data_IF_307563373516
#
_entry.id   IF_307563373516
#
_cell.length_a   1.000
_cell.length_b   1.000
_cell.length_c   1.000
_cell.angle_alpha   90.00
_cell.angle_beta   90.00
_cell.angle_gamma   90.00
#
_symmetry.space_group_name_H-M   'P 1'
#
loop_
_entity.id
_entity.type
_entity.pdbx_description
1 polymer ?
#
# COMPACT_ATOMS: atom_id res chain seq x y z
N UNK A 1 -17.55 9.69 11.53
CA UNK A 1 -17.93 8.24 11.82
C UNK A 1 -19.66 8.53 11.59
N UNK A 2 -19.90 9.24 12.01
CA UNK A 2 -21.83 9.68 12.31
C UNK A 2 -22.11 9.38 11.24
N UNK A 3 -22.19 10.21 9.96
CA UNK A 3 -22.73 10.40 8.56
C UNK A 3 -22.91 8.97 8.13
N UNK A 4 -21.89 8.10 8.23
CA UNK A 4 -22.28 6.93 7.78
C UNK A 4 -22.94 5.36 8.67
N UNK A 5 -23.18 6.53 9.49
CA UNK A 5 -23.94 4.90 10.60
C UNK A 5 -25.55 5.54 10.52
N UNK A 6 -25.94 7.10 10.06
CA UNK A 6 -27.39 7.41 9.94
C UNK A 6 -27.79 6.54 9.26
N UNK A 7 -28.96 6.32 9.97
CA UNK A 7 -29.80 5.01 8.79
C UNK A 7 -30.02 4.02 9.57
N UNK A 8 -28.58 3.66 9.88
CA UNK A 8 -28.49 2.12 9.97
C UNK A 8 -28.25 1.85 11.62
N UNK A 9 -28.07 2.31 12.28
CA UNK A 9 -28.19 2.09 13.62
C UNK A 9 -29.59 3.45 14.51
N UNK A 10 -29.91 2.66 15.79
CA UNK A 10 -31.36 3.09 15.98
C UNK A 10 -30.35 4.64 17.10
N UNK A 11 -31.39 5.40 17.00
CA UNK A 11 -31.32 7.17 17.05
C UNK A 11 -30.35 6.56 18.84
N UNK A 12 -30.88 6.04 19.81
CA UNK A 12 -30.49 6.10 20.93
C UNK A 12 -28.60 5.60 20.76
N UNK A 13 -28.21 4.91 19.80
CA UNK A 13 -27.13 3.84 19.73
C UNK A 13 -26.23 5.23 18.74
N UNK A 14 -26.74 5.49 17.96
CA UNK A 14 -26.26 6.76 17.23
C UNK A 14 -26.00 8.00 17.81
N UNK A 15 -26.69 8.72 18.85
CA UNK A 15 -26.18 9.49 20.04
C UNK A 15 -25.11 9.13 20.62
N UNK A 16 -25.40 8.17 21.37
CA UNK A 16 -24.30 7.41 22.56
C UNK A 16 -23.14 7.28 21.48
N UNK A 17 -22.91 6.90 21.03
CA UNK A 17 -21.63 7.10 19.84
C UNK A 17 -20.95 8.39 19.48
N UNK A 18 -21.49 9.55 19.25
CA UNK A 18 -21.64 10.87 18.74
C UNK A 18 -21.18 11.11 20.20
N UNK A 19 -21.46 10.90 21.49
CA UNK A 19 -20.65 11.32 22.60
C UNK A 19 -18.79 10.88 22.18
N UNK A 20 -18.70 9.61 22.05
CA UNK A 20 -17.16 9.29 21.62
C UNK A 20 -16.45 10.44 20.71
N UNK A 21 -16.95 10.21 19.86
CA UNK A 21 -16.78 11.17 18.48
C UNK A 21 -16.48 12.52 18.55
N UNK A 22 -17.41 13.07 19.71
CA UNK A 22 -17.13 14.40 19.78
C UNK A 22 -15.76 14.37 20.91
N UNK A 23 -15.94 13.52 21.76
CA UNK A 23 -15.15 13.99 22.64
C UNK A 23 -13.50 13.22 22.15
N UNK A 24 -13.17 12.74 21.63
CA UNK A 24 -12.20 12.40 20.23
C UNK A 24 -11.92 13.08 19.46
N UNK A 25 -12.43 14.19 18.96
CA UNK A 25 -12.77 15.05 18.10
C UNK A 25 -11.87 16.07 18.72
N UNK A 26 -12.52 16.48 19.78
CA UNK A 26 -11.90 17.77 20.54
C UNK A 26 -10.64 17.54 21.14
N UNK A 27 -10.21 16.25 21.65
CA UNK A 27 -8.83 15.30 22.22
C UNK A 27 -8.01 15.71 21.56
N UNK A 28 -8.27 15.71 19.94
CA UNK A 28 -7.00 16.08 18.44
C UNK A 28 -7.28 17.03 18.26
N UNK A 29 -7.54 18.07 18.99
CA UNK A 29 -7.49 19.46 18.09
C UNK A 29 -5.93 19.93 18.54
N UNK A 30 -5.46 20.50 17.37
CA UNK A 30 -4.44 21.38 18.24
C UNK A 30 -4.16 22.15 19.05
N UNK A 31 -5.04 22.88 19.71
CA UNK A 31 -5.69 23.94 20.84
C UNK A 31 -6.82 23.60 21.27
N UNK A 32 -6.60 23.19 22.46
CA UNK A 32 -8.18 22.89 23.65
C UNK A 32 -7.86 23.68 24.43
N UNK A 33 -9.40 24.32 24.65
CA UNK A 33 -9.12 25.23 26.18
C UNK A 33 -9.36 24.18 27.28
N UNK A 34 -9.51 24.73 28.44
CA UNK A 34 -9.88 24.12 29.59
C UNK A 34 -11.18 23.68 29.75
N UNK A 35 -11.79 24.70 29.16
CA UNK A 35 -13.64 24.25 29.12
C UNK A 35 -14.15 23.50 28.21
N UNK A 36 -13.53 23.20 27.35
CA UNK A 36 -13.70 22.19 25.93
C UNK A 36 -13.12 20.77 26.63
N UNK A 37 -12.15 20.86 27.65
CA UNK A 37 -11.72 19.61 28.82
C UNK A 37 -12.46 19.10 29.21
N UNK A 38 -13.01 19.92 30.26
CA UNK A 38 -14.11 20.01 31.28
C UNK A 38 -15.47 19.24 30.60
N UNK A 39 -16.06 19.75 29.63
CA UNK A 39 -16.99 19.62 28.59
C UNK A 39 -16.75 18.16 28.34
N UNK A 40 -15.62 17.84 27.84
CA UNK A 40 -15.36 16.22 26.91
C UNK A 40 -15.22 15.21 28.51
N UNK A 41 -15.01 15.74 29.57
CA UNK A 41 -15.10 14.80 30.73
C UNK A 41 -16.40 14.64 31.27
N UNK A 42 -17.08 15.37 31.14
CA UNK A 42 -18.66 15.03 30.86
C UNK A 42 -19.35 13.95 30.01
N UNK A 43 -18.90 14.74 28.89
CA UNK A 43 -19.89 13.38 27.41
C UNK A 43 -18.51 11.85 27.89
N UNK A 44 -17.73 12.16 28.51
CA UNK A 44 -16.71 10.83 28.23
C UNK A 44 -17.79 10.17 29.36
N UNK A 45 -17.76 10.51 30.41
CA UNK A 45 -18.17 9.70 31.83
C UNK A 45 -19.73 9.75 31.24
N UNK A 46 -20.66 10.33 30.95
CA UNK A 46 -21.77 10.04 29.90
C UNK A 46 -22.01 8.75 29.29
N UNK A 47 -20.67 8.81 28.11
CA UNK A 47 -20.86 7.45 27.39
C UNK A 47 -20.28 6.33 28.05
N UNK A 48 -19.55 6.67 29.24
CA UNK A 48 -19.20 5.22 29.65
C UNK A 48 -20.27 4.80 30.67
N UNK A 49 -20.62 5.61 31.63
CA UNK A 49 -21.95 5.09 32.16
C UNK A 49 -23.77 4.53 31.41
N UNK A 50 -23.37 5.20 30.36
CA UNK A 50 -24.79 5.13 29.40
C UNK A 50 -24.53 3.57 28.77
N UNK A 51 -22.90 3.35 28.36
CA UNK A 51 -22.75 2.09 27.53
C UNK A 51 -23.36 0.99 28.75
N UNK A 52 -23.07 0.75 29.88
CA UNK A 52 -23.89 -0.50 30.63
C UNK A 52 -25.18 -0.87 30.41
N UNK A 53 -26.19 0.71 30.03
CA UNK A 53 -27.58 0.03 29.89
C UNK A 53 -28.01 0.08 29.16
N UNK A 54 -27.08 0.30 27.75
CA UNK A 54 -27.79 0.17 25.91
C UNK A 54 -27.21 -1.54 25.79
N UNK A 55 -25.68 -1.56 26.52
CA UNK A 55 -24.82 -2.98 26.11
C UNK A 55 -24.85 -3.98 27.04
N UNK A 56 -25.58 -3.99 27.87
CA UNK A 56 -24.97 -4.34 29.15
C UNK A 56 -23.91 -4.52 29.84
N UNK A 57 -23.60 -5.56 31.18
CA UNK A 57 -22.82 -5.30 31.91
C UNK A 57 -21.52 -6.03 31.39
N UNK A 58 -21.40 -6.87 30.31
CA UNK A 58 -20.50 -7.75 29.62
C UNK A 58 -19.89 -6.77 28.69
N UNK A 59 -20.51 -5.27 28.50
CA UNK A 59 -19.57 -4.43 27.31
C UNK A 59 -18.67 -3.23 28.42
N UNK A 60 -18.69 -3.34 29.79
CA UNK A 60 -17.51 -2.62 30.76
C UNK A 60 -16.83 -3.60 30.95
N UNK A 61 -15.93 -3.57 29.40
CA UNK A 61 -14.66 -4.07 29.55
C UNK A 61 -13.41 -3.27 30.36
N UNK A 62 -12.28 -3.33 30.19
CA UNK A 62 -11.12 -2.58 30.55
C UNK A 62 -10.47 -1.84 29.66
N UNK A 63 -10.78 -1.84 28.68
CA UNK A 63 -11.25 -0.47 27.67
C UNK A 63 -11.69 0.35 28.29
N UNK A 64 -12.94 0.01 28.32
CA UNK A 64 -14.20 0.76 27.88
C UNK A 64 -14.05 1.59 29.51
N UNK A 65 -13.30 1.07 30.65
CA UNK A 65 -12.68 2.22 31.87
C UNK A 65 -11.57 3.10 31.26
N UNK A 66 -10.90 2.46 30.75
CA UNK A 66 -9.51 3.38 29.99
C UNK A 66 -9.79 4.50 29.29
N UNK A 67 -11.05 4.80 28.99
CA UNK A 67 -12.19 5.75 28.50
C UNK A 67 -12.44 7.15 28.93
N UNK A 68 -12.63 6.80 30.75
CA UNK A 68 -12.83 7.76 31.26
C UNK A 68 -11.16 7.90 32.10
N UNK A 69 -10.21 7.48 31.56
CA UNK A 69 -9.07 8.38 32.07
C UNK A 69 -8.50 9.14 30.79
N UNK A 70 -8.85 9.19 29.94
CA UNK A 70 -8.05 9.72 28.54
C UNK A 70 -8.30 11.06 28.60
N UNK A 71 -9.25 12.27 29.25
CA UNK A 71 -9.69 13.06 29.52
C UNK A 71 -8.58 13.40 30.49
N UNK A 72 -8.24 12.69 31.46
CA UNK A 72 -7.00 13.03 32.32
C UNK A 72 -5.77 13.09 31.57
N UNK A 73 -5.35 11.96 30.80
CA UNK A 73 -4.15 12.58 30.21
C UNK A 73 -4.24 13.65 29.35
N UNK A 74 -5.19 13.78 28.26
CA UNK A 74 -5.09 15.03 27.89
C UNK A 74 -5.26 16.08 28.64
N UNK A 75 -5.33 16.11 29.83
CA UNK A 75 -4.99 17.66 30.42
C UNK A 75 -3.98 17.45 30.95
N UNK A 76 -3.36 16.60 31.39
CA UNK A 76 -1.78 16.30 32.21
C UNK A 76 -0.80 16.49 30.82
N UNK A 77 -0.66 16.02 29.79
CA UNK A 77 0.28 15.52 29.02
C UNK A 77 -0.39 16.04 27.26
N UNK A 78 -1.77 17.01 27.46
CA UNK A 78 -1.59 17.47 26.11
C UNK A 78 -3.09 16.60 25.24
N UNK A 79 -2.63 17.19 24.07
CA UNK A 79 -3.84 16.46 22.83
C UNK A 79 -3.32 14.99 22.65
N UNK A 80 -4.38 13.87 22.31
CA UNK A 80 -4.34 12.89 22.18
C UNK A 80 -2.67 12.55 21.40
N UNK A 81 -3.03 13.44 20.36
CA UNK A 81 -1.87 12.96 19.08
C UNK A 81 -0.27 13.57 19.38
N UNK A 82 -0.12 13.71 20.60
CA UNK A 82 0.92 13.89 21.09
C UNK A 82 1.39 12.37 22.09
N UNK A 83 1.12 11.75 22.85
CA UNK A 83 1.03 10.22 23.20
C UNK A 83 -0.20 9.42 22.87
N UNK A 84 -0.48 9.41 21.85
CA UNK A 84 -0.88 8.20 21.43
C UNK A 84 0.01 7.38 20.90
N UNK A 85 -0.01 6.17 20.43
CA UNK A 85 0.59 5.15 19.42
C UNK A 85 0.25 5.45 17.90
N UNK A 86 -1.19 6.22 18.29
CA UNK A 86 -1.58 6.40 16.13
C UNK A 86 0.09 6.81 15.28
N UNK A 87 0.69 8.34 15.73
CA UNK A 87 1.77 8.89 14.45
C UNK A 87 2.94 7.49 14.83
N UNK A 88 3.05 6.58 15.67
CA UNK A 88 3.98 5.49 15.41
C UNK A 88 3.45 4.31 14.16
N UNK A 89 1.98 4.07 14.87
CA UNK A 89 1.42 2.87 13.98
C UNK A 89 1.30 3.57 12.49
N UNK A 90 1.64 4.74 12.03
CA UNK A 90 1.20 5.28 10.72
C UNK A 90 2.63 5.07 10.40
N UNK A 91 3.84 5.58 11.47
CA UNK A 91 4.80 5.44 10.68
C UNK A 91 5.56 3.91 10.40
N UNK A 92 5.36 3.11 11.16
CA UNK A 92 5.10 1.47 10.59
C UNK A 92 4.60 0.90 9.27
N UNK A 93 3.13 1.65 9.60
CA UNK A 93 2.46 1.45 7.74
C UNK A 93 3.57 1.94 6.93
N UNK A 94 3.39 3.24 7.31
CA UNK A 94 4.36 3.56 6.07
C UNK A 94 5.92 3.11 5.95
N UNK A 95 6.70 2.68 6.67
CA UNK A 95 7.54 1.88 6.16
C UNK A 95 7.39 0.30 6.02
N UNK A 96 6.45 -0.34 6.26
CA UNK A 96 6.34 -1.45 5.75
C UNK A 96 5.90 -1.33 4.56
N UNK A 97 5.08 -0.57 3.72
CA UNK A 97 4.90 0.02 2.68
C UNK A 97 5.91 -0.27 1.61
N UNK A 98 7.02 0.55 2.09
CA UNK A 98 8.59 0.86 1.71
C UNK A 98 9.38 -0.09 0.99
N UNK A 99 9.25 -1.35 2.12
CA UNK A 99 10.13 -2.54 2.13
C UNK A 99 9.23 -3.44 0.95
N UNK A 100 9.93 -3.87 -0.13
CA UNK A 100 10.16 -4.27 -1.28
C UNK A 100 10.23 -5.83 -1.46
N UNK A 101 11.54 -5.97 -0.78
CA UNK A 101 12.02 -7.14 -0.78
C UNK A 101 12.62 -7.25 0.67
N UNK A 102 13.47 -8.87 0.76
CA UNK A 102 13.89 -8.82 1.98
C UNK A 102 15.38 -8.30 2.02
N UNK A 103 15.92 -8.30 0.48
CA UNK A 103 17.40 -7.71 0.35
C UNK A 103 17.76 -6.17 0.46
N UNK A 104 18.55 -5.95 1.83
CA UNK A 104 18.76 -4.54 1.84
C UNK A 104 17.49 -3.73 2.20
N UNK A 105 17.00 -4.19 2.97
CA UNK A 105 16.13 -3.23 3.93
C UNK A 105 16.19 -2.05 4.80
N UNK A 106 17.52 -1.77 5.00
CA UNK A 106 17.84 -0.45 5.54
C UNK A 106 18.78 0.58 4.45
N UNK A 107 18.60 -0.12 3.51
CA UNK A 107 19.26 0.95 1.94
C UNK A 107 17.78 1.05 1.40
N UNK A 108 16.54 0.43 1.60
CA UNK A 108 15.27 0.96 0.57
C UNK A 108 14.40 1.93 2.25
N UNK A 109 14.80 1.58 2.75
CA UNK A 109 14.07 2.47 3.94
C UNK A 109 15.06 3.73 3.62
N UNK A 110 16.60 4.01 3.94
CA UNK A 110 16.92 5.37 3.92
C UNK A 110 16.74 5.75 2.50
N UNK A 111 16.44 4.99 1.22
CA UNK A 111 16.49 5.62 0.09
C UNK A 111 15.03 6.39 0.02
N UNK A 112 13.62 5.86 0.68
CA UNK A 112 12.65 6.13 0.96
C UNK A 112 12.39 7.44 1.80
N UNK A 113 13.46 7.43 3.11
CA UNK A 113 13.43 8.90 3.70
C UNK A 113 14.04 9.59 3.20
N UNK A 114 14.93 9.74 1.99
CA UNK A 114 15.80 10.84 1.61
C UNK A 114 15.23 11.04 0.72
N UNK A 115 14.60 10.26 -0.11
CA UNK A 115 13.61 10.77 -1.67
C UNK A 115 12.39 12.19 -0.52
N UNK A 116 11.71 11.25 0.26
CA UNK A 116 10.88 12.10 1.36
C UNK A 116 11.04 13.41 1.92
N UNK A 117 12.42 13.70 2.19
CA UNK A 117 12.64 14.53 2.81
C UNK A 117 13.11 15.58 1.38
N UNK A 118 13.43 14.93 0.56
CA UNK A 118 13.87 15.70 -0.87
C UNK A 118 12.75 16.26 -1.20
N UNK A 119 11.77 15.87 -1.51
CA UNK A 119 10.24 16.13 -2.03
C UNK A 119 9.77 17.17 -1.11
N UNK A 120 9.61 17.21 0.16
CA UNK A 120 9.47 18.26 1.06
C UNK A 120 9.95 19.64 1.02
N UNK A 121 11.56 19.33 1.08
CA UNK A 121 12.62 20.82 0.82
C UNK A 121 12.40 21.21 -0.68
N UNK A 122 11.77 20.19 -1.80
CA UNK A 122 11.87 21.02 -2.42
C UNK A 122 10.68 21.74 -2.98
N UNK A 123 9.69 21.09 -2.26
CA UNK A 123 8.34 22.08 -1.92
C UNK A 123 7.85 23.18 -1.37
N UNK A 124 8.94 23.16 -0.33
CA UNK A 124 9.37 24.55 0.19
C UNK A 124 9.86 25.48 -0.09
N UNK A 125 11.00 25.03 -1.17
CA UNK A 125 11.76 25.81 -1.83
C UNK A 125 11.29 27.02 -3.15
N UNK A 126 10.45 25.89 -3.48
CA UNK A 126 9.96 26.39 -4.78
C UNK A 126 8.72 25.54 -5.27
N UNK A 127 7.99 26.49 -6.17
CA UNK A 127 6.41 26.55 -6.21
C UNK A 127 6.00 26.44 -7.28
N UNK A 128 7.44 25.76 -8.74
CA UNK A 128 7.51 25.67 -9.58
C UNK A 128 6.47 24.24 -10.09
N UNK A 129 5.41 24.89 -11.25
CA UNK A 129 4.54 23.44 -11.79
C UNK A 129 5.44 22.51 -12.39
N UNK A 130 6.69 22.53 -12.99
CA UNK A 130 7.60 21.52 -13.36
C UNK A 130 8.10 20.39 -12.06
N UNK A 131 8.38 21.05 -11.05
CA UNK A 131 8.85 20.87 -9.40
C UNK A 131 7.45 20.13 -9.02
N UNK A 132 6.41 20.47 -8.88
CA UNK A 132 5.17 19.77 -8.63
C UNK A 132 5.07 18.60 -9.29
N UNK A 133 5.17 18.57 -10.44
CA UNK A 133 5.09 17.40 -11.58
C UNK A 133 6.40 16.04 -11.26
N UNK A 134 6.99 16.99 -10.80
CA UNK A 134 8.41 15.95 -10.56
C UNK A 134 8.44 15.62 -9.14
N UNK A 135 7.87 15.80 -8.36
CA UNK A 135 7.64 15.45 -7.57
C UNK A 135 6.57 14.19 -6.95
N UNK A 136 5.94 14.39 -7.71
CA UNK A 136 4.24 13.56 -8.09
C UNK A 136 4.53 12.22 -8.58
N UNK A 137 5.66 12.90 -9.71
CA UNK A 137 6.31 11.46 -10.70
C UNK A 137 7.06 10.51 -9.69
N UNK A 138 7.55 10.90 -8.92
CA UNK A 138 8.68 9.89 -7.62
C UNK A 138 7.90 9.18 -6.58
N UNK A 139 6.36 9.45 -6.78
CA UNK A 139 5.41 8.50 -5.34
C UNK A 139 5.00 7.74 -6.76
N UNK A 140 4.98 8.04 -8.11
CA UNK A 140 4.67 7.04 -9.19
C UNK A 140 4.87 5.98 -8.98
N UNK A 141 4.68 4.23 -9.10
CA UNK A 141 5.14 3.15 -9.30
C UNK A 141 5.31 2.97 -11.04
N UNK A 142 6.37 3.68 -11.61
CA UNK A 142 6.49 3.84 -12.87
C UNK A 142 7.72 2.17 -13.39
N UNK A 143 6.84 1.10 -13.67
CA UNK A 143 7.81 0.15 -13.43
C UNK A 143 8.63 0.45 -15.35
N UNK A 144 9.75 0.71 -15.00
CA UNK A 144 10.96 1.12 -16.42
C UNK A 144 11.24 -0.30 -17.09
N UNK A 145 11.29 0.24 -18.10
CA UNK A 145 11.56 -0.92 -18.71
C UNK A 145 10.95 -2.36 -19.20
N UNK A 146 9.63 -1.87 -19.27
CA UNK A 146 8.35 -2.79 -19.43
C UNK A 146 7.50 -2.24 -21.00
N UNK A 147 7.24 -3.60 -20.97
CA UNK A 147 6.31 -3.50 -22.68
C UNK A 147 4.50 -3.86 -22.12
N UNK A 148 3.38 -3.49 -21.93
CA UNK A 148 2.42 -4.35 -21.28
C UNK A 148 1.47 -4.07 -22.70
N UNK A 149 1.05 -5.39 -22.98
CA UNK A 149 -0.09 -5.70 -23.85
C UNK A 149 -1.25 -5.69 -23.31
N UNK A 150 -2.33 -4.66 -23.23
CA UNK A 150 -3.35 -4.91 -22.46
C UNK A 150 -4.52 -5.74 -22.60
N UNK A 151 -4.20 -6.41 -23.73
CA UNK A 151 -5.89 -7.21 -24.48
C UNK A 151 -5.46 -8.26 -23.67
N UNK A 152 -4.44 -8.65 -24.06
CA UNK A 152 -3.62 -10.30 -23.38
C UNK A 152 -3.39 -10.85 -22.32
N UNK A 153 -2.98 -9.58 -21.29
CA UNK A 153 -2.68 -10.12 -19.98
C UNK A 153 -1.29 -9.74 -20.22
N UNK A 154 -0.23 -9.78 -21.49
CA UNK A 154 0.98 -10.26 -20.80
C UNK A 154 1.69 -8.55 -20.86
N UNK A 155 2.53 -8.67 -20.32
CA UNK A 155 3.82 -7.84 -19.80
C UNK A 155 5.48 -8.30 -19.91
N UNK A 156 6.42 -7.68 -20.58
CA UNK A 156 7.73 -8.16 -21.05
C UNK A 156 8.44 -7.42 -20.10
N UNK A 157 9.18 -7.84 -19.69
CA UNK A 157 10.32 -7.10 -18.54
C UNK A 157 11.76 -6.46 -19.63
N UNK A 158 12.42 -5.58 -19.44
CA UNK A 158 13.60 -5.40 -19.64
C UNK A 158 13.88 -4.72 -21.11
N UNK A 159 14.76 -4.70 -21.68
CA UNK A 159 15.09 -3.91 -22.87
C UNK A 159 15.69 -4.87 -23.90
N UNK A 160 14.36 -5.38 -24.71
CA UNK A 160 14.02 -6.17 -26.15
C UNK A 160 15.15 -6.12 -26.80
N UNK A 161 15.19 -7.07 -27.31
CA UNK A 161 16.83 -7.14 -28.09
C UNK A 161 15.99 -8.00 -29.67
N UNK A 162 16.74 -7.74 -30.89
CA UNK A 162 15.84 -8.18 -32.43
C UNK A 162 16.03 -9.34 -31.85
N UNK A 163 15.52 -10.40 -32.25
CA UNK A 163 14.84 -11.72 -32.82
C UNK A 163 16.29 -12.20 -33.26
N UNK A 164 16.83 -13.45 -32.49
CA UNK A 164 17.48 -13.86 -33.70
C UNK A 164 17.44 -15.67 -33.95
N UNK A 165 16.99 -15.66 -34.90
CA UNK A 165 16.72 -17.64 -35.37
C UNK A 165 17.30 -18.73 -34.57
N UNK A 166 15.94 -19.07 -33.82
CA UNK A 166 16.22 -20.47 -33.07
C UNK A 166 16.56 -21.51 -33.53
N UNK A 167 17.98 -21.85 -33.23
CA UNK A 167 18.56 -23.10 -34.11
C UNK A 167 18.61 -24.60 -33.59
N UNK A 168 17.00 -24.97 -32.30
CA UNK A 168 16.98 -26.18 -31.94
C UNK A 168 15.72 -26.43 -32.37
N UNK A 169 15.72 -27.79 -31.71
CA UNK A 169 14.47 -28.71 -32.10
C UNK A 169 13.19 -27.45 -31.81
N UNK A 170 12.25 -27.22 -32.88
CA UNK A 170 11.09 -26.37 -32.03
C UNK A 170 9.89 -27.41 -32.36
N UNK A 171 9.00 -27.12 -31.24
CA UNK A 171 7.42 -27.87 -31.79
C UNK A 171 7.21 -27.16 -32.46
N UNK A 172 6.30 -26.66 -33.57
CA UNK A 172 5.65 -25.90 -34.46
C UNK A 172 6.89 -24.46 -34.84
N UNK A 173 7.66 -24.67 -35.97
CA UNK A 173 8.24 -23.23 -36.48
C UNK A 173 7.01 -22.54 -36.73
N UNK A 174 6.59 -21.34 -36.51
CA UNK A 174 6.03 -20.03 -36.50
C UNK A 174 7.20 -19.22 -37.15
N UNK A 175 7.39 -19.13 -38.54
CA UNK A 175 8.46 -17.57 -38.86
C UNK A 175 7.90 -16.34 -38.07
N UNK A 176 8.75 -15.95 -37.31
CA UNK A 176 8.63 -14.32 -37.28
C UNK A 176 9.72 -13.57 -37.98
N UNK A 177 8.94 -12.13 -38.26
CA UNK A 177 8.81 -11.08 -38.69
C UNK A 177 10.25 -10.31 -38.46
N UNK A 178 11.08 -10.16 -39.23
CA UNK A 178 12.59 -8.91 -38.96
C UNK A 178 12.05 -8.19 -37.79
N UNK A 179 10.87 -7.33 -37.82
CA UNK A 179 10.53 -6.66 -36.31
C UNK A 179 10.42 -7.26 -35.26
N UNK A 180 10.48 -8.76 -35.21
CA UNK A 180 10.49 -9.24 -33.57
C UNK A 180 11.41 -8.96 -33.05
N UNK A 181 11.01 -8.72 -31.52
CA UNK A 181 11.76 -8.39 -30.77
C UNK A 181 11.78 -9.61 -29.15
N UNK A 182 12.92 -10.08 -29.15
CA UNK A 182 12.94 -10.87 -27.56
C UNK A 182 13.22 -10.66 -26.34
N UNK A 183 12.35 -11.17 -25.41
CA UNK A 183 12.86 -10.40 -23.82
C UNK A 183 13.17 -11.96 -23.16
N UNK A 184 13.59 -11.38 -21.75
CA UNK A 184 14.60 -12.83 -21.43
C UNK A 184 13.27 -12.89 -19.72
N UNK A 185 12.38 -12.20 -20.17
CA UNK A 185 11.05 -12.45 -19.06
C UNK A 185 9.99 -11.55 -19.42
N UNK A 186 8.71 -12.59 -19.19
CA UNK A 186 7.27 -11.94 -19.51
C UNK A 186 6.19 -12.56 -17.86
N UNK A 187 5.73 -12.00 -17.48
CA UNK A 187 4.36 -12.14 -17.43
C UNK A 187 3.11 -12.93 -18.00
N UNK A 188 2.56 -13.49 -17.74
CA UNK A 188 1.34 -14.30 -18.55
C UNK A 188 0.55 -15.17 -17.33
N UNK A 189 -0.77 -14.47 -18.16
CA UNK A 189 -1.72 -14.98 -16.41
C UNK A 189 -1.12 -15.30 -15.59
N UNK A 190 -0.77 -14.24 -14.70
CA UNK A 190 -0.13 -13.74 -13.35
C UNK A 190 0.42 -15.06 -12.88
N UNK A 191 1.37 -15.49 -13.88
CA UNK A 191 2.75 -16.01 -13.46
C UNK A 191 3.93 -15.55 -14.29
N UNK A 192 5.08 -14.99 -14.01
CA UNK A 192 6.45 -14.77 -14.22
C UNK A 192 6.67 -15.80 -15.25
N UNK A 193 7.51 -16.27 -16.77
CA UNK A 193 8.02 -17.04 -17.09
C UNK A 193 9.18 -16.25 -17.35
N UNK A 194 10.38 -16.96 -17.41
CA UNK A 194 11.73 -16.51 -17.57
C UNK A 194 12.24 -17.43 -18.47
N UNK A 195 13.39 -17.35 -19.36
CA UNK A 195 14.28 -17.98 -20.57
C UNK A 195 15.29 -18.91 -19.64
N UNK A 196 15.52 -20.36 -20.12
CA UNK A 196 16.60 -20.96 -19.70
C UNK A 196 17.82 -19.96 -18.98
N UNK A 197 18.32 -19.49 -20.72
CA UNK A 197 19.57 -18.60 -19.66
C UNK A 197 19.47 -17.32 -19.14
N UNK A 198 18.35 -16.66 -18.66
CA UNK A 198 18.18 -15.79 -17.63
C UNK A 198 18.24 -16.93 -16.08
N UNK A 199 17.66 -17.96 -15.83
CA UNK A 199 17.32 -18.91 -14.82
C UNK A 199 18.51 -19.86 -14.33
N UNK A 200 19.14 -19.69 -15.20
CA UNK A 200 20.98 -20.46 -14.69
C UNK A 200 21.38 -20.37 -13.08
N UNK A 201 21.27 -19.05 -12.90
CA UNK A 201 22.42 -18.27 -11.29
C UNK A 201 21.10 -17.48 -10.60
N UNK A 202 19.52 -17.68 -10.71
CA UNK A 202 18.73 -17.29 -10.23
C UNK A 202 18.13 -18.33 -8.87
N UNK A 203 17.72 -18.22 -7.77
CA UNK A 203 17.24 -18.62 -6.96
C UNK A 203 15.61 -19.24 -7.13
N UNK A 204 15.05 -18.85 -8.31
CA UNK A 204 13.54 -19.55 -8.48
C UNK A 204 13.85 -19.76 -9.90
N UNK A 205 13.36 -20.95 -10.66
CA UNK A 205 13.56 -21.52 -12.07
C UNK A 205 12.08 -21.33 -12.42
N UNK A 206 11.77 -20.37 -13.30
CA UNK A 206 10.95 -20.22 -14.09
C UNK A 206 10.34 -20.59 -15.45
N UNK A 207 11.73 -20.98 -15.96
CA UNK A 207 11.74 -21.58 -17.36
C UNK A 207 10.90 -22.83 -17.79
N UNK A 208 10.59 -23.15 -16.99
CA UNK A 208 9.91 -24.85 -17.08
C UNK A 208 8.71 -24.87 -16.76
N UNK A 209 7.63 -25.36 -18.23
CA UNK A 209 6.34 -24.90 -18.00
C UNK A 209 5.09 -26.23 -18.51
N UNK A 210 4.55 -26.38 -18.36
CA UNK A 210 3.33 -27.58 -18.60
C UNK A 210 2.46 -27.39 -19.91
N UNK A 211 2.74 -27.94 -20.96
CA UNK A 211 1.30 -27.80 -22.08
C UNK A 211 0.50 -28.07 -21.71
N UNK A 212 -0.65 -28.10 -22.95
CA UNK A 212 -1.70 -28.43 -22.57
C UNK A 212 -2.04 -29.81 -23.07
N UNK A 213 -1.45 -30.36 -23.27
CA UNK A 213 -1.47 -31.89 -23.80
C UNK A 213 -0.59 -32.63 -22.48
N UNK A 214 -0.08 -32.05 -21.62
CA UNK A 214 0.33 -32.45 -20.53
C UNK A 214 1.78 -32.36 -20.21
N UNK A 215 2.62 -32.30 -21.77
CA UNK A 215 4.15 -32.43 -21.69
C UNK A 215 4.94 -30.81 -21.14
N UNK A 216 6.09 -31.50 -20.29
CA UNK A 216 6.66 -30.38 -20.14
C UNK A 216 7.86 -30.17 -20.59
N UNK A 217 8.11 -28.18 -21.06
CA UNK A 217 8.76 -27.55 -21.90
C UNK A 217 9.70 -26.77 -21.25
N UNK A 218 11.06 -26.33 -21.65
CA UNK A 218 11.71 -25.47 -20.72
C UNK A 218 11.66 -24.21 -22.63
N UNK A 219 11.53 -22.93 -21.77
CA UNK A 219 11.25 -21.57 -22.22
C UNK A 219 12.94 -21.46 -22.95
N UNK A 220 13.15 -21.50 -24.01
CA UNK A 220 14.35 -20.82 -24.60
C UNK A 220 14.44 -19.48 -25.22
N UNK A 221 13.09 -19.34 -25.52
CA UNK A 221 12.98 -17.70 -26.04
C UNK A 221 11.47 -17.28 -26.03
N UNK A 222 11.49 -15.70 -25.41
CA UNK A 222 10.21 -15.43 -25.07
C UNK A 222 10.35 -14.37 -26.31
N UNK A 223 9.36 -14.27 -27.63
CA UNK A 223 8.99 -13.45 -28.24
C UNK A 223 7.57 -12.69 -28.59
N UNK A 224 8.21 -11.27 -28.94
CA UNK A 224 7.20 -10.25 -29.41
C UNK A 224 7.13 -9.73 -30.71
N UNK A 225 5.96 -10.48 -31.48
CA UNK A 225 6.65 -10.13 -33.13
C UNK A 225 5.07 -8.76 -33.02
N UNK A 226 5.40 -7.75 -33.50
CA UNK A 226 4.20 -6.59 -34.27
C UNK A 226 3.29 -7.11 -34.78
N UNK A 227 3.37 -8.18 -35.78
CA UNK A 227 3.10 -8.17 -37.42
C UNK A 227 2.09 -9.05 -37.36
N UNK A 228 2.09 -10.02 -36.32
CA UNK A 228 1.09 -11.11 -36.26
C UNK A 228 0.11 -11.05 -34.88
#
# INVERSE_FOLDING_TARGET
>A
SIPVLEGFLPDRHLRHWALLVESLHVMLEKRISISDIDAVDIMMLEFVVTAQHLYEKKSMSFNMHQLSHLVKSVRLWGPLWAHSAFPFECGNGYLKARVKASNGIPQQLCRALALQTAVCKLSELTSSRRVLEYCNSLDTQTTQKTMSMSEEGVRFFGKGTPYVKFCGPLQNPTEFSSQAVEFKRMLFNQSILTTSSYSVNKKANNSVVKLMDGRYGRIEKIVHDSST
#
